data_IF_604612977241
#
_entry.id   IF_604612977241
#
_cell.length_a   1.000
_cell.length_b   1.000
_cell.length_c   1.000
_cell.angle_alpha   90.00
_cell.angle_beta   90.00
_cell.angle_gamma   90.00
#
_symmetry.space_group_name_H-M   'P 1'
#
loop_
_entity.id
_entity.type
_entity.pdbx_description
1 polymer ?
#
# COMPACT_ATOMS: atom_id res chain seq x y z
N UNK A 1 12.47 -7.61 -11.36
CA UNK A 1 12.34 -6.45 -10.21
C UNK A 1 12.15 -5.60 -10.97
N UNK A 2 11.40 -4.57 -10.39
CA UNK A 2 10.89 -3.15 -10.71
C UNK A 2 12.10 -2.44 -10.17
N UNK A 3 13.27 -1.13 -10.87
CA UNK A 3 14.07 -0.64 -10.13
C UNK A 3 13.53 0.51 -9.31
N UNK A 4 14.19 0.60 -8.30
CA UNK A 4 14.18 1.70 -6.98
C UNK A 4 13.97 2.67 -7.61
N UNK A 5 12.99 3.59 -7.66
CA UNK A 5 12.80 5.04 -8.15
C UNK A 5 13.33 5.85 -6.68
N UNK A 6 13.26 5.84 -5.54
CA UNK A 6 14.14 6.42 -4.42
C UNK A 6 14.34 5.25 -3.49
N UNK A 7 15.77 5.63 -2.91
CA UNK A 7 16.64 4.60 -2.21
C UNK A 7 17.18 5.50 -1.30
N UNK A 8 17.13 5.46 0.11
CA UNK A 8 17.45 5.89 1.31
C UNK A 8 18.32 5.22 1.83
N UNK A 9 19.56 5.58 2.29
CA UNK A 9 20.68 4.77 2.79
C UNK A 9 21.33 5.58 4.06
N UNK A 10 20.81 4.77 5.69
CA UNK A 10 21.98 5.37 6.60
C UNK A 10 21.33 6.79 6.36
N UNK A 11 20.24 7.16 6.57
CA UNK A 11 19.95 8.61 6.64
C UNK A 11 19.52 8.81 8.37
N UNK A 12 20.35 10.01 8.70
CA UNK A 12 20.43 10.33 9.93
C UNK A 12 20.42 11.82 10.03
N UNK A 13 19.44 11.98 10.91
CA UNK A 13 19.68 13.37 11.32
C UNK A 13 19.47 14.29 13.05
N UNK A 14 20.07 14.80 12.96
CA UNK A 14 20.71 15.68 14.52
C UNK A 14 20.17 17.31 14.16
N UNK A 15 19.10 17.51 15.35
CA UNK A 15 18.89 19.18 15.23
C UNK A 15 20.06 19.76 15.91
N UNK A 16 21.28 19.98 15.18
CA UNK A 16 22.37 21.10 15.93
C UNK A 16 23.16 21.47 14.89
N UNK A 17 24.05 22.52 15.25
CA UNK A 17 24.55 23.14 14.25
C UNK A 17 25.71 22.54 14.01
N UNK A 18 26.51 21.90 14.75
CA UNK A 18 27.64 21.00 14.77
C UNK A 18 26.99 19.45 15.30
N UNK A 19 26.66 18.85 14.24
CA UNK A 19 26.46 17.06 14.73
C UNK A 19 27.12 16.25 15.07
N UNK A 20 28.44 16.36 15.01
CA UNK A 20 29.57 15.50 14.74
C UNK A 20 29.48 14.72 15.46
N UNK A 21 30.15 15.47 16.89
CA UNK A 21 29.89 14.53 18.12
C UNK A 21 28.86 13.46 18.25
N UNK A 22 27.16 13.84 18.57
CA UNK A 22 26.47 12.77 18.27
C UNK A 22 26.33 12.05 17.38
N UNK A 23 26.97 12.23 15.89
CA UNK A 23 26.77 10.86 15.15
C UNK A 23 28.19 10.09 15.26
N UNK A 24 29.16 10.88 15.93
CA UNK A 24 30.12 9.77 16.36
C UNK A 24 29.43 8.53 18.20
N UNK A 25 28.49 9.72 18.91
CA UNK A 25 28.17 8.53 19.87
C UNK A 25 27.05 7.63 18.86
N UNK A 26 26.02 7.85 18.39
CA UNK A 26 25.20 7.17 17.51
C UNK A 26 25.78 5.69 17.08
N UNK A 27 27.02 6.08 16.08
CA UNK A 27 28.17 5.08 15.71
C UNK A 27 28.69 3.94 16.10
N UNK A 28 28.73 4.45 17.75
CA UNK A 28 29.15 3.58 18.70
C UNK A 28 28.58 2.90 19.66
N UNK A 29 26.68 2.90 18.72
CA UNK A 29 26.03 2.41 19.78
C UNK A 29 25.01 3.18 21.02
N UNK A 30 25.27 4.47 20.80
CA UNK A 30 24.69 5.41 21.91
C UNK A 30 23.08 5.36 21.60
N UNK A 31 22.13 5.29 21.82
CA UNK A 31 21.08 5.89 22.51
C UNK A 31 20.57 7.20 22.04
N UNK A 32 19.54 7.79 21.38
CA UNK A 32 19.40 8.69 21.11
C UNK A 32 19.02 9.53 22.37
N UNK A 33 18.12 8.71 23.82
CA UNK A 33 18.72 9.30 25.14
C UNK A 33 19.76 9.87 25.67
N UNK A 34 21.03 9.13 25.29
CA UNK A 34 22.08 9.28 25.92
C UNK A 34 22.74 10.55 25.31
N UNK A 35 22.28 10.65 23.55
CA UNK A 35 23.48 11.61 22.88
C UNK A 35 22.68 13.71 23.57
N UNK A 36 20.64 13.22 24.09
CA UNK A 36 19.96 14.20 24.39
C UNK A 36 21.12 14.32 25.74
N UNK A 37 20.86 13.47 26.32
CA UNK A 37 21.48 13.58 27.83
C UNK A 37 22.99 14.29 27.92
N UNK A 38 23.86 13.81 27.16
CA UNK A 38 25.50 14.36 27.27
C UNK A 38 25.69 15.60 26.59
N UNK A 39 25.00 15.65 25.73
CA UNK A 39 25.05 17.05 23.99
C UNK A 39 23.84 17.44 24.31
N UNK A 40 22.96 17.41 25.11
CA UNK A 40 21.48 18.57 24.14
C UNK A 40 21.26 18.59 23.17
N UNK A 41 21.54 17.35 22.19
CA UNK A 41 21.02 17.10 20.76
C UNK A 41 19.86 16.45 20.63
N UNK A 42 19.20 16.77 19.70
CA UNK A 42 18.29 16.09 19.47
C UNK A 42 18.40 15.29 17.48
N UNK A 43 18.33 13.71 18.12
CA UNK A 43 18.07 12.90 16.98
C UNK A 43 16.70 12.33 16.39
N UNK A 44 16.69 13.46 15.42
CA UNK A 44 15.14 13.50 14.72
C UNK A 44 14.90 12.20 13.84
N UNK A 45 16.38 11.45 13.23
CA UNK A 45 16.12 10.13 12.42
C UNK A 45 17.98 9.64 12.91
N UNK A 46 17.77 8.01 13.06
CA UNK A 46 18.99 7.28 13.03
C UNK A 46 18.61 6.29 12.39
N UNK A 47 20.11 5.86 11.39
CA UNK A 47 20.20 5.17 10.50
C UNK A 47 18.96 4.43 9.66
N UNK A 48 18.28 5.15 9.35
CA UNK A 48 17.04 4.93 8.40
C UNK A 48 17.21 4.60 6.75
N UNK A 49 16.84 3.20 6.36
CA UNK A 49 17.19 3.00 5.41
C UNK A 49 16.09 2.43 4.87
N UNK A 50 15.88 2.39 3.71
CA UNK A 50 14.25 2.08 2.89
C UNK A 50 14.37 2.09 1.15
N UNK A 51 13.85 1.45 0.46
CA UNK A 51 13.92 1.37 -1.23
C UNK A 51 12.78 1.66 -1.30
N UNK A 52 11.79 2.39 -2.31
CA UNK A 52 10.49 2.52 -2.57
C UNK A 52 11.19 2.35 -4.04
N UNK A 53 10.29 0.98 -4.52
CA UNK A 53 9.90 0.83 -5.78
C UNK A 53 8.65 1.90 -6.92
N UNK A 54 9.76 1.95 -8.01
CA UNK A 54 9.07 2.85 -9.04
C UNK A 54 7.56 2.77 -9.43
N UNK A 55 6.44 3.56 -8.92
CA UNK A 55 5.13 3.36 -9.58
C UNK A 55 4.30 2.67 -8.11
N UNK A 56 5.22 2.43 -6.92
CA UNK A 56 4.75 1.93 -5.43
C UNK A 56 4.20 3.25 -4.97
N UNK A 57 2.94 2.60 -4.07
CA UNK A 57 2.38 3.51 -3.06
C UNK A 57 3.45 2.88 -1.44
N UNK A 58 4.38 3.26 -1.34
CA UNK A 58 4.81 3.32 0.17
C UNK A 58 4.85 3.83 1.23
N UNK A 59 3.59 3.16 2.60
CA UNK A 59 3.61 4.12 3.29
C UNK A 59 4.47 4.06 4.63
N UNK A 60 4.86 5.19 4.93
CA UNK A 60 5.36 5.60 6.17
C UNK A 60 4.75 5.85 7.55
N UNK A 61 4.80 5.00 8.29
CA UNK A 61 3.98 5.03 9.47
C UNK A 61 4.62 5.11 10.87
N UNK A 62 3.98 5.17 11.70
CA UNK A 62 4.51 5.50 13.44
C UNK A 62 3.78 6.60 14.17
N UNK A 63 3.71 6.43 15.45
CA UNK A 63 3.30 7.28 16.47
C UNK A 63 3.80 8.99 15.81
N UNK A 64 2.91 9.82 16.93
CA UNK A 64 3.61 11.26 16.65
C UNK A 64 5.34 11.50 17.07
N UNK A 65 6.03 11.84 16.63
CA UNK A 65 7.43 12.32 17.42
C UNK A 65 8.08 10.77 16.73
N UNK A 66 8.02 10.00 16.31
CA UNK A 66 8.73 9.10 15.26
C UNK A 66 9.71 9.41 14.29
N UNK A 67 9.70 10.47 13.49
CA UNK A 67 10.39 11.18 12.85
C UNK A 67 10.18 10.74 11.50
N UNK A 68 8.76 10.68 11.14
CA UNK A 68 8.37 10.44 9.97
C UNK A 68 8.08 11.79 8.50
N UNK A 69 7.83 12.97 9.22
CA UNK A 69 7.69 14.38 8.50
C UNK A 69 8.99 14.77 8.55
N UNK A 70 9.91 14.66 9.51
CA UNK A 70 11.64 14.53 9.64
C UNK A 70 12.22 14.10 8.41
N UNK A 71 11.77 12.77 7.92
CA UNK A 71 12.25 11.94 6.62
C UNK A 71 11.76 12.07 5.77
N UNK A 72 10.20 12.68 5.35
CA UNK A 72 9.66 13.28 4.17
C UNK A 72 10.33 14.64 3.78
N UNK A 73 10.55 15.48 5.07
CA UNK A 73 11.95 16.48 4.64
C UNK A 73 13.22 16.65 4.43
N UNK A 74 13.52 15.57 4.62
CA UNK A 74 15.22 14.92 4.35
C UNK A 74 15.37 14.29 2.53
N UNK A 75 13.90 13.67 2.10
CA UNK A 75 13.78 12.92 1.21
C UNK A 75 13.84 14.82 -0.14
N UNK A 76 13.12 15.06 0.50
CA UNK A 76 13.20 16.88 -0.71
C UNK A 76 14.54 17.54 -0.18
N UNK A 77 15.09 17.16 0.49
CA UNK A 77 15.84 18.23 1.24
C UNK A 77 15.72 19.71 2.11
N UNK A 78 14.74 19.43 1.73
CA UNK A 78 13.86 20.47 2.75
C UNK A 78 14.54 20.53 4.08
N UNK A 79 14.72 19.86 4.56
CA UNK A 79 15.60 19.67 5.85
C UNK A 79 17.18 18.76 5.38
N UNK A 80 18.27 19.14 5.75
CA UNK A 80 19.49 19.14 5.40
C UNK A 80 19.84 17.37 6.29
N UNK A 81 19.89 15.99 5.39
CA UNK A 81 20.41 15.38 6.68
C UNK A 81 22.10 15.48 7.50
N UNK A 82 22.17 15.26 8.36
CA UNK A 82 23.39 15.43 8.86
C UNK A 82 24.34 13.92 8.69
N UNK A 83 23.66 12.78 7.94
CA UNK A 83 24.89 11.50 7.49
C UNK A 83 23.66 10.71 6.63
N UNK A 84 24.23 9.85 5.62
CA UNK A 84 23.54 9.14 4.91
C UNK A 84 23.52 10.02 3.69
N UNK A 85 22.70 8.91 2.68
CA UNK A 85 22.45 9.25 1.15
C UNK A 85 21.30 8.97 0.78
N UNK A 86 21.03 9.97 0.17
CA UNK A 86 19.04 9.84 -0.43
C UNK A 86 19.71 9.74 -2.38
N UNK A 87 19.29 8.90 -2.80
CA UNK A 87 19.21 8.49 -4.30
C UNK A 87 17.76 8.60 -4.93
N UNK A 88 17.29 9.41 -5.79
CA UNK A 88 16.62 9.66 -6.66
C UNK A 88 17.07 8.91 -8.50
N UNK A 89 16.02 7.59 -8.69
CA UNK A 89 16.98 7.26 -9.48
C UNK A 89 18.23 6.96 -10.06
N UNK A 90 18.91 6.75 -8.73
CA UNK A 90 20.11 6.86 -8.61
C UNK A 90 21.09 7.71 -8.30
N UNK A 91 20.42 8.73 -8.75
CA UNK A 91 21.18 10.53 -8.55
C UNK A 91 21.12 10.83 -7.01
N UNK A 92 22.18 11.41 -6.45
CA UNK A 92 22.37 11.69 -4.91
C UNK A 92 21.78 12.85 -4.78
N UNK A 93 20.60 13.38 -3.94
CA UNK A 93 19.89 14.11 -3.71
C UNK A 93 20.83 15.34 -2.90
N UNK A 94 21.37 14.77 -2.00
CA UNK A 94 21.89 15.28 -0.35
C UNK A 94 23.43 15.90 -1.03
N UNK A 95 23.76 15.39 -2.08
CA UNK A 95 25.56 16.08 -2.40
C UNK A 95 24.82 16.65 -3.84
N UNK A 96 23.78 16.71 -4.43
CA UNK A 96 23.54 17.82 -5.95
C UNK A 96 23.78 19.35 -5.07
N UNK A 97 24.26 19.59 -6.57
CA UNK A 97 24.18 21.20 -6.22
C UNK A 97 23.08 22.28 -5.94
N UNK A 98 23.19 23.82 -5.51
CA UNK A 98 22.26 24.09 -5.49
C UNK A 98 20.67 23.62 -6.33
N UNK A 99 21.63 24.43 -8.07
CA UNK A 99 20.62 24.49 -8.85
C UNK A 99 20.19 23.15 -9.47
N UNK A 100 20.89 21.86 -9.38
CA UNK A 100 20.42 20.73 -9.45
C UNK A 100 19.23 20.41 -8.70
N UNK A 101 19.44 21.04 -7.56
CA UNK A 101 18.60 20.38 -6.32
C UNK A 101 17.14 20.92 -6.76
N UNK A 102 17.11 22.51 -7.09
CA UNK A 102 15.88 23.22 -7.73
C UNK A 102 14.97 22.60 -8.70
N UNK A 103 16.18 22.67 -9.46
CA UNK A 103 15.66 21.41 -10.79
C UNK A 103 14.96 19.99 -10.32
N UNK A 104 15.34 19.09 -9.88
CA UNK A 104 14.66 18.23 -8.92
C UNK A 104 13.52 18.48 -8.41
N UNK A 105 13.20 19.21 -7.49
CA UNK A 105 12.21 19.64 -7.24
C UNK A 105 11.29 20.44 -8.05
N UNK A 106 12.10 21.18 -9.53
CA UNK A 106 10.72 21.31 -10.06
C UNK A 106 9.96 20.33 -10.81
N UNK A 107 10.75 19.32 -11.34
CA UNK A 107 10.49 18.46 -12.61
C UNK A 107 10.35 17.24 -11.67
N UNK A 108 10.78 16.19 -10.58
CA UNK A 108 10.97 14.64 -10.36
C UNK A 108 10.46 14.84 -8.92
N UNK A 109 10.17 15.73 -8.10
CA UNK A 109 9.59 15.66 -6.65
C UNK A 109 8.53 16.83 -6.55
N UNK A 110 7.44 16.41 -5.97
CA UNK A 110 6.32 16.81 -5.81
C UNK A 110 5.59 16.91 -3.66
N UNK A 111 5.38 17.75 -3.22
CA UNK A 111 5.24 17.70 -1.93
C UNK A 111 3.89 18.21 -1.43
N UNK A 112 3.01 16.97 -1.09
CA UNK A 112 1.77 17.37 -0.06
C UNK A 112 2.11 17.68 1.38
N UNK A 113 1.74 19.07 1.63
CA UNK A 113 2.31 19.07 3.27
C UNK A 113 0.95 19.35 4.16
N UNK A 114 1.15 18.92 5.46
CA UNK A 114 0.00 18.57 6.55
C UNK A 114 -0.41 19.89 6.62
N UNK A 115 0.30 21.05 6.67
CA UNK A 115 -0.36 22.38 6.42
C UNK A 115 -0.45 23.36 5.55
N UNK A 116 -0.90 22.44 4.29
CA UNK A 116 -1.61 23.42 3.25
C UNK A 116 -0.53 23.69 2.13
N UNK A 117 0.30 24.97 2.45
CA UNK A 117 1.24 25.40 2.21
C UNK A 117 0.67 26.10 1.22
N UNK A 118 -0.56 26.61 1.22
CA UNK A 118 -1.06 27.16 0.05
C UNK A 118 -0.81 29.05 0.19
N UNK A 119 -0.44 29.80 -0.65
CA UNK A 119 -0.41 31.49 -0.76
C UNK A 119 -1.73 32.04 -0.74
N UNK A 120 -2.18 32.50 0.53
CA UNK A 120 -2.82 33.53 0.67
C UNK A 120 -3.55 34.73 -0.18
N UNK A 121 -2.83 34.94 -0.43
CA UNK A 121 -2.36 36.16 -1.67
C UNK A 121 -2.92 35.48 -3.47
N UNK A 122 -3.21 34.57 -3.62
CA UNK A 122 -3.32 33.58 -4.59
C UNK A 122 -4.79 33.13 -4.65
N UNK A 123 -5.38 33.18 -5.83
CA UNK A 123 -6.72 32.51 -5.97
C UNK A 123 -6.21 30.65 -6.04
N UNK A 124 -7.39 29.69 -5.85
CA UNK A 124 -7.23 28.44 -5.68
C UNK A 124 -6.70 27.98 -7.26
N UNK A 125 -7.26 28.59 -8.69
CA UNK A 125 -6.11 28.11 -9.44
C UNK A 125 -4.42 28.60 -9.82
N UNK A 126 -4.88 29.46 -9.43
CA UNK A 126 -3.22 30.11 -9.46
C UNK A 126 -2.29 29.47 -8.59
N UNK A 127 -2.87 28.83 -7.18
CA UNK A 127 -2.08 27.90 -6.26
C UNK A 127 -1.54 26.92 -6.70
N UNK A 128 -2.37 26.06 -8.04
CA UNK A 128 -2.56 24.87 -8.28
C UNK A 128 -1.42 25.51 -9.78
N UNK A 129 -1.53 25.80 -10.48
CA UNK A 129 -0.66 26.05 -11.24
C UNK A 129 1.13 26.93 -11.31
N UNK A 130 1.00 26.59 -9.74
CA UNK A 130 2.64 27.33 -9.86
C UNK A 130 3.43 26.56 -9.70
N UNK A 131 3.75 25.26 -9.58
CA UNK A 131 4.22 24.64 -9.77
C UNK A 131 5.08 24.33 -11.89
N UNK A 132 3.56 24.40 -11.88
CA UNK A 132 3.40 25.07 -13.71
C UNK A 132 4.87 25.92 -14.26
N UNK A 133 4.02 27.08 -13.64
CA UNK A 133 4.47 28.47 -13.87
C UNK A 133 6.36 28.37 -13.32
N UNK A 134 6.62 27.89 -12.46
CA UNK A 134 7.82 27.66 -12.33
C UNK A 134 8.93 26.76 -13.19
N UNK A 135 8.06 26.03 -13.90
CA UNK A 135 8.18 25.14 -15.07
C UNK A 135 8.76 26.02 -16.28
N UNK A 136 7.84 27.15 -16.36
CA UNK A 136 8.20 27.72 -17.51
C UNK A 136 7.05 27.60 -18.59
N UNK A 137 5.95 26.41 -18.02
CA UNK A 137 4.68 26.18 -19.20
C UNK A 137 3.84 27.62 -19.36
N UNK A 138 3.20 27.00 -20.28
CA UNK A 138 2.50 28.33 -20.89
C UNK A 138 1.28 28.66 -20.72
N UNK A 139 0.54 30.27 -19.98
CA UNK A 139 -0.17 30.13 -19.40
C UNK A 139 -1.57 29.74 -19.88
N UNK A 140 -1.73 29.45 -21.06
CA UNK A 140 -3.05 28.87 -21.58
C UNK A 140 -3.09 27.26 -20.54
N UNK A 141 -1.87 26.33 -20.91
CA UNK A 141 -1.77 25.30 -20.62
C UNK A 141 -1.37 25.23 -19.47
N UNK A 142 -0.95 25.52 -18.57
CA UNK A 142 -1.01 25.61 -17.13
C UNK A 142 -2.12 26.06 -16.27
N UNK A 143 -2.90 26.68 -17.25
CA UNK A 143 -4.52 27.05 -16.33
C UNK A 143 -5.55 25.91 -16.76
N UNK A 144 -5.29 25.25 -17.84
CA UNK A 144 -6.37 24.42 -18.35
C UNK A 144 -5.79 22.85 -17.49
N UNK A 145 -4.48 22.50 -17.30
CA UNK A 145 -4.30 21.51 -16.69
C UNK A 145 -4.54 21.72 -15.30
N UNK A 146 -4.41 22.99 -14.47
CA UNK A 146 -4.55 23.75 -13.33
C UNK A 146 -6.57 23.14 -13.24
N UNK A 147 -6.88 23.44 -14.08
CA UNK A 147 -8.58 23.61 -13.53
C UNK A 147 -9.07 22.00 -13.98
N UNK A 148 -8.38 21.32 -14.95
CA UNK A 148 -8.53 19.68 -14.83
C UNK A 148 -8.61 19.09 -13.93
N UNK A 149 -7.36 19.37 -13.11
CA UNK A 149 -6.98 18.85 -11.93
C UNK A 149 -7.95 19.25 -10.84
N UNK A 150 -8.22 20.63 -11.05
CA UNK A 150 -9.44 20.81 -9.68
C UNK A 150 -10.59 20.15 -9.62
N UNK A 151 -11.05 19.81 -10.91
CA UNK A 151 -12.19 18.73 -11.12
C UNK A 151 -11.84 17.70 -10.72
N UNK A 152 -11.20 17.04 -10.70
CA UNK A 152 -10.20 15.68 -10.39
C UNK A 152 -10.92 15.96 -8.40
N UNK A 153 -10.21 16.60 -7.88
CA UNK A 153 -10.34 17.02 -6.57
C UNK A 153 -11.97 17.37 -5.74
N UNK A 154 -12.71 17.69 -7.10
CA UNK A 154 -13.98 18.21 -6.73
C UNK A 154 -13.86 19.39 -6.33
N UNK A 155 -13.44 20.76 -6.73
CA UNK A 155 -13.23 22.17 -6.59
C UNK A 155 -13.00 22.80 -8.35
N UNK A 156 -14.07 22.20 -9.12
CA UNK A 156 -14.06 22.69 -10.52
C UNK A 156 -14.84 24.40 -10.52
N UNK A 157 -15.99 24.54 -9.25
CA UNK A 157 -16.52 26.08 -8.94
C UNK A 157 -15.90 26.69 -8.47
N UNK A 158 -14.69 26.38 -7.89
CA UNK A 158 -13.73 26.98 -6.86
C UNK A 158 -12.88 28.07 -7.01
N UNK A 159 -12.30 27.95 -8.44
CA UNK A 159 -10.81 28.31 -9.45
C UNK A 159 -10.61 29.88 -8.82
N UNK A 160 -11.45 30.75 -8.45
CA UNK A 160 -11.37 31.92 -8.47
C UNK A 160 -11.51 32.61 -7.02
N UNK A 161 -11.49 31.51 -6.35
CA UNK A 161 -11.75 31.88 -4.87
C UNK A 161 -10.63 31.74 -3.98
N UNK A 162 -10.15 32.63 -2.60
CA UNK A 162 -9.15 32.57 -2.04
C UNK A 162 -9.06 31.42 -1.12
N UNK A 163 -7.97 31.20 -0.49
CA UNK A 163 -7.62 29.95 0.56
C UNK A 163 -8.43 30.33 1.38
N UNK A 164 -8.61 31.58 2.03
CA UNK A 164 -9.12 32.18 3.31
C UNK A 164 -10.76 31.82 3.01
N UNK A 165 -11.21 31.21 1.82
CA UNK A 165 -13.06 31.02 1.76
C UNK A 165 -13.05 29.79 1.67
N UNK A 166 -12.20 28.65 1.88
CA UNK A 166 -12.15 27.21 1.78
C UNK A 166 -12.13 26.87 3.52
N UNK A 167 -13.24 25.86 3.36
CA UNK A 167 -13.09 25.04 4.57
C UNK A 167 -11.44 24.34 4.64
N UNK A 168 -10.81 23.77 5.60
CA UNK A 168 -9.79 22.66 5.62
C UNK A 168 -9.48 21.70 5.10
N UNK A 169 -10.55 21.04 4.83
CA UNK A 169 -10.87 19.64 3.87
C UNK A 169 -10.23 20.57 2.28
N UNK A 170 -10.94 21.57 1.99
CA UNK A 170 -10.77 22.18 0.91
C UNK A 170 -9.65 22.83 0.58
N UNK A 171 -9.38 23.57 1.63
CA UNK A 171 -7.62 23.55 1.29
C UNK A 171 -6.63 22.41 0.75
N UNK A 172 -7.12 21.66 2.04
CA UNK A 172 -6.13 20.05 1.55
C UNK A 172 -6.38 19.71 -0.07
N UNK A 173 -7.89 19.25 -0.57
CA UNK A 173 -7.71 19.39 -1.95
C UNK A 173 -6.89 20.52 -3.00
N UNK A 174 -6.77 21.25 -2.79
CA UNK A 174 -5.84 22.12 -3.25
C UNK A 174 -4.83 22.37 -3.23
N UNK A 175 -4.27 21.82 -1.56
CA UNK A 175 -2.53 21.53 -1.98
C UNK A 175 -2.09 19.88 -2.77
N UNK A 176 -3.24 18.89 -2.57
CA UNK A 176 -2.93 17.84 -3.65
C UNK A 176 -3.29 18.38 -4.88
N UNK A 177 -4.22 19.39 -5.64
CA UNK A 177 -4.27 19.92 -6.76
C UNK A 177 -3.03 19.74 -7.51
N UNK A 178 -2.17 20.64 -6.23
CA UNK A 178 -1.21 21.51 -6.75
C UNK A 178 -0.34 20.81 -7.10
N UNK A 179 -0.13 19.74 -6.36
CA UNK A 179 1.21 18.81 -6.49
C UNK A 179 0.65 17.31 -7.48
N UNK A 180 -0.38 17.17 -7.54
CA UNK A 180 -0.52 16.37 -9.21
C UNK A 180 -0.52 17.01 -10.27
N UNK A 181 -0.99 18.82 -9.99
CA UNK A 181 -0.94 19.56 -11.93
C UNK A 181 0.75 19.34 -11.86
N UNK A 182 1.78 19.32 -11.31
CA UNK A 182 3.44 19.08 -11.55
C UNK A 182 3.46 18.00 -12.17
N UNK A 183 3.19 16.86 -12.69
CA UNK A 183 3.43 15.34 -13.13
C UNK A 183 4.48 14.88 -12.36
N UNK A 184 5.46 15.24 -11.44
CA UNK A 184 6.12 15.15 -10.77
C UNK A 184 6.75 13.12 -11.18
N UNK A 185 7.90 12.91 -11.04
CA UNK A 185 7.70 11.16 -10.70
C UNK A 185 7.63 10.36 -9.41
N UNK A 186 8.04 11.88 -8.47
CA UNK A 186 7.61 11.30 -6.93
C UNK A 186 6.48 12.15 -6.30
N UNK A 187 5.83 11.59 -5.75
CA UNK A 187 4.58 12.20 -5.21
C UNK A 187 5.01 11.90 -3.59
N UNK A 188 5.57 13.39 -2.54
CA UNK A 188 5.32 13.08 -1.12
C UNK A 188 4.09 13.31 -0.21
N UNK A 189 3.51 13.08 0.37
CA UNK A 189 2.87 13.33 0.82
C UNK A 189 2.27 12.86 2.31
N UNK A 190 2.55 14.17 3.17
CA UNK A 190 3.06 14.60 5.00
C UNK A 190 1.70 14.55 5.60
N UNK A 191 1.20 13.69 5.52
CA UNK A 191 -0.46 14.04 6.26
C UNK A 191 -1.63 14.16 5.59
N UNK A 192 -1.28 14.19 4.50
CA UNK A 192 -2.37 14.72 3.22
C UNK A 192 -4.01 14.23 3.60
N UNK A 193 -4.24 13.50 3.87
CA UNK A 193 -5.85 13.46 4.31
C UNK A 193 -6.30 13.42 5.75
N UNK A 194 -5.41 13.60 6.91
CA UNK A 194 -5.49 14.48 7.80
C UNK A 194 -7.07 14.95 8.52
N UNK A 195 -6.72 15.97 7.62
CA UNK A 195 -8.15 17.42 7.71
C UNK A 195 -9.05 17.23 7.23
N UNK A 196 -9.30 15.73 6.31
CA UNK A 196 -10.89 15.58 5.76
C UNK A 196 -11.50 15.12 6.62
N UNK A 197 -12.87 15.00 6.44
CA UNK A 197 -13.61 14.26 6.97
C UNK A 197 -14.14 12.56 6.81
N UNK A 198 -14.41 11.85 6.97
CA UNK A 198 -14.23 10.37 6.48
C UNK A 198 -14.51 10.01 4.83
N UNK A 199 -15.57 10.84 4.97
CA UNK A 199 -16.45 10.72 3.69
C UNK A 199 -15.79 10.99 2.48
N UNK A 200 -15.16 12.23 2.64
CA UNK A 200 -14.42 12.66 1.59
C UNK A 200 -12.75 11.98 1.92
N UNK A 201 -12.46 11.96 2.83
CA UNK A 201 -11.21 10.95 2.75
C UNK A 201 -11.61 9.92 2.29
N UNK A 202 -12.53 9.13 2.21
CA UNK A 202 -12.21 7.98 1.34
C UNK A 202 -12.40 8.16 -0.27
N UNK A 203 -13.72 8.98 -0.45
CA UNK A 203 -13.49 9.45 -1.85
C UNK A 203 -11.71 9.85 -2.21
N UNK A 204 -11.48 10.23 -1.42
CA UNK A 204 -9.79 10.91 -2.55
C UNK A 204 -8.76 10.10 -2.00
N UNK A 205 -9.09 8.94 -1.25
CA UNK A 205 -8.05 7.70 -1.23
C UNK A 205 -8.22 6.79 -2.88
N UNK A 206 -9.63 6.51 -2.97
CA UNK A 206 -9.57 6.03 -3.77
C UNK A 206 -9.73 6.64 -5.59
N UNK A 207 -9.63 7.96 -5.71
CA UNK A 207 -9.35 8.98 -6.52
C UNK A 207 -7.93 8.62 -6.84
N UNK A 208 -6.81 8.83 -5.99
CA UNK A 208 -5.55 8.77 -5.62
C UNK A 208 -5.05 7.26 -6.15
N UNK A 209 -6.02 6.52 -5.82
CA UNK A 209 -5.53 5.36 -6.25
C UNK A 209 -5.81 4.74 -7.98
N UNK A 210 -7.09 5.34 -8.20
CA UNK A 210 -7.43 5.59 -9.33
C UNK A 210 -6.19 6.30 -10.69
N UNK A 211 -5.73 7.29 -9.90
CA UNK A 211 -4.75 8.14 -10.80
C UNK A 211 -3.31 7.46 -10.52
N UNK A 212 -3.18 6.58 -9.20
CA UNK A 212 -2.34 6.13 -9.58
C UNK A 212 -1.47 4.81 -10.61
N UNK A 213 -2.61 4.27 -10.55
CA UNK A 213 -3.05 3.36 -11.48
C UNK A 213 -2.78 3.67 -13.16
N UNK A 214 -3.41 4.62 -13.29
CA UNK A 214 -3.66 5.24 -14.70
C UNK A 214 -2.44 6.11 -15.17
N UNK A 215 -1.04 6.25 -14.10
CA UNK A 215 0.23 7.72 -14.34
C UNK A 215 1.51 6.71 -13.83
N UNK A 216 0.90 5.80 -13.18
CA UNK A 216 2.55 4.70 -12.46
C UNK A 216 3.54 5.56 -11.64
N UNK A 217 2.94 6.80 -11.17
CA UNK A 217 3.43 7.40 -10.11
C UNK A 217 4.03 6.60 -8.84
N UNK A 218 5.13 7.10 -8.28
CA UNK A 218 5.54 6.55 -7.28
C UNK A 218 5.30 7.59 -6.33
N UNK A 219 4.42 6.96 -5.23
CA UNK A 219 3.45 7.86 -3.94
C UNK A 219 4.55 7.10 -2.78
N UNK A 220 5.44 8.58 -2.19
CA UNK A 220 5.50 7.81 -0.37
C UNK A 220 4.52 8.87 0.67
N UNK A 221 3.99 7.70 0.92
CA UNK A 221 2.60 8.56 1.79
C UNK A 221 2.54 8.31 3.20
N UNK A 222 2.63 9.56 4.34
CA UNK A 222 3.22 9.51 5.50
C UNK A 222 1.63 9.62 6.15
N UNK A 223 1.26 9.06 7.21
CA UNK A 223 0.09 8.32 7.77
C UNK A 223 0.48 7.84 9.41
N UNK A 224 -0.29 8.53 10.49
CA UNK A 224 -0.70 7.55 11.39
C UNK A 224 -1.67 6.91 11.77
N UNK A 225 -2.70 6.59 10.56
CA UNK A 225 -3.75 5.86 10.38
C UNK A 225 -3.11 4.61 9.51
N UNK A 226 -3.55 3.29 10.12
CA UNK A 226 -2.73 2.00 9.68
C UNK A 226 -4.31 1.50 8.73
N UNK A 227 -5.57 1.79 8.58
CA UNK A 227 -6.80 1.80 8.26
C UNK A 227 -5.97 2.45 6.34
N UNK A 228 -5.92 3.54 6.59
CA UNK A 228 -5.33 4.35 5.43
C UNK A 228 -3.82 3.57 4.77
N UNK A 229 -2.83 3.26 5.46
CA UNK A 229 -1.55 2.27 5.45
C UNK A 229 -2.41 0.80 4.50
N UNK A 230 -3.22 0.41 5.32
CA UNK A 230 -3.92 -0.93 4.52
C UNK A 230 -4.47 -1.04 3.30
N UNK A 231 -5.54 0.17 2.77
CA UNK A 231 -6.03 0.19 2.06
C UNK A 231 -5.42 1.10 0.78
N UNK A 232 -4.32 1.77 0.81
CA UNK A 232 -3.91 2.71 -0.27
C UNK A 232 -2.44 1.71 -0.27
N UNK A 233 -1.30 1.03 0.67
CA UNK A 233 -0.09 0.65 0.44
C UNK A 233 -0.09 -0.35 -0.26
N UNK A 234 1.29 -0.39 -1.12
CA UNK A 234 1.58 -1.28 -1.73
C UNK A 234 2.86 -2.03 -0.86
N UNK A 235 3.66 -1.29 0.10
CA UNK A 235 5.00 -1.85 1.28
C UNK A 235 4.40 -0.82 2.05
N UNK A 236 4.38 -1.19 3.50
CA UNK A 236 4.60 -0.49 4.26
C UNK A 236 5.98 -0.29 5.22
N UNK A 237 6.21 0.90 6.08
CA UNK A 237 7.48 1.11 6.87
C UNK A 237 7.04 1.34 8.34
N UNK A 238 6.95 0.67 9.39
CA UNK A 238 6.83 1.61 10.35
C UNK A 238 7.86 1.77 11.33
N UNK A 239 8.06 3.37 11.51
CA UNK A 239 8.92 4.12 12.34
C UNK A 239 8.53 4.37 13.97
N UNK A 240 9.54 3.76 14.78
CA UNK A 240 9.70 4.61 15.93
C UNK A 240 11.06 4.97 16.40
N UNK A 241 11.14 6.04 17.17
CA UNK A 241 12.21 6.49 17.77
C UNK A 241 13.05 7.26 16.71
N UNK A 242 12.54 7.44 15.59
CA UNK A 242 13.48 8.03 14.41
C UNK A 242 14.49 6.96 13.23
N UNK A 243 14.04 5.30 13.69
CA UNK A 243 13.96 4.26 12.81
C UNK A 243 13.18 3.52 12.30
N UNK A 244 13.60 3.08 11.09
CA UNK A 244 12.58 1.95 10.70
C UNK A 244 12.50 0.05 11.62
N UNK A 245 11.80 0.26 12.26
CA UNK A 245 11.48 -1.14 13.39
C UNK A 245 10.61 -2.30 12.87
N UNK A 246 9.84 -1.83 11.54
CA UNK A 246 9.32 -3.31 10.99
C UNK A 246 8.84 -2.42 9.13
N UNK A 247 9.33 -3.33 8.46
CA UNK A 247 8.67 -3.21 6.89
C UNK A 247 8.78 -4.54 5.94
N UNK A 248 7.59 -4.18 5.32
CA UNK A 248 6.58 -5.50 4.66
C UNK A 248 5.88 -4.76 3.91
N UNK A 249 4.97 -5.80 3.36
CA UNK A 249 3.68 -5.66 2.52
C UNK A 249 2.33 -5.19 4.08
N UNK A 250 1.81 -4.84 3.49
CA UNK A 250 0.53 -4.87 4.37
C UNK A 250 0.20 -6.53 4.96
N UNK A 251 -0.16 -7.43 4.46
CA UNK A 251 -0.05 -9.05 5.05
C UNK A 251 0.88 -9.44 6.10
N UNK A 252 2.65 -9.16 5.18
CA UNK A 252 3.42 -9.66 6.15
C UNK A 252 3.35 -8.57 7.11
N UNK A 253 2.81 -7.57 7.81
CA UNK A 253 3.01 -6.61 8.92
C UNK A 253 2.12 -7.55 10.03
N UNK A 254 0.68 -7.48 9.48
CA UNK A 254 -0.20 -8.06 9.92
C UNK A 254 -0.23 -9.51 10.29
N UNK A 255 0.73 -10.47 9.80
CA UNK A 255 1.01 -11.81 9.81
C UNK A 255 2.21 -11.77 10.99
N UNK A 256 3.22 -10.94 11.20
CA UNK A 256 4.20 -11.02 11.53
C UNK A 256 4.90 -9.80 12.13
N UNK A 257 4.28 -9.27 13.17
CA UNK A 257 4.32 -7.78 14.04
C UNK A 257 5.92 -7.18 14.28
N UNK A 258 6.35 -8.56 14.90
CA UNK A 258 7.79 -8.71 15.09
C UNK A 258 8.40 -8.26 16.39
N UNK A 259 6.94 -7.19 17.25
CA UNK A 259 7.20 -6.70 18.01
C UNK A 259 5.93 -6.04 18.91
N UNK A 260 5.73 -5.61 19.91
CA UNK A 260 4.83 -5.17 20.65
C UNK A 260 4.18 -3.93 20.23
N UNK A 261 5.32 -3.21 19.90
CA UNK A 261 4.80 -1.68 19.49
C UNK A 261 4.75 -2.03 17.75
N UNK A 262 4.52 -2.77 16.91
CA UNK A 262 3.96 -3.09 15.57
C UNK A 262 2.48 -3.44 15.86
N UNK A 263 2.39 -5.15 16.94
CA UNK A 263 1.34 -5.60 17.14
C UNK A 263 0.20 -4.70 17.34
N UNK A 264 0.46 -3.58 18.52
CA UNK A 264 -0.36 -2.76 18.70
C UNK A 264 -1.21 -1.71 17.37
N UNK A 265 -0.65 -1.84 16.36
CA UNK A 265 -1.25 -1.21 15.34
C UNK A 265 -1.90 -1.98 14.45
N UNK A 266 -1.79 -3.59 14.77
CA UNK A 266 -2.13 -4.76 13.84
C UNK A 266 -3.74 -5.47 14.93
N UNK A 267 -4.02 -4.63 15.98
CA UNK A 267 -4.85 -5.37 16.85
C UNK A 267 -6.35 -5.39 16.53
N UNK A 268 -6.76 -4.70 16.00
CA UNK A 268 -8.14 -4.14 15.62
C UNK A 268 -8.37 -4.24 13.89
N UNK A 269 -7.55 -4.87 13.30
CA UNK A 269 -7.37 -4.94 11.38
C UNK A 269 -8.51 -6.21 11.65
N UNK A 270 -9.43 -5.59 10.46
CA UNK A 270 -9.97 -6.52 9.53
C UNK A 270 -9.44 -7.51 8.81
N UNK A 271 -9.18 -8.67 9.04
CA UNK A 271 -8.43 -9.49 8.42
C UNK A 271 -8.99 -10.11 7.43
N UNK A 272 -10.09 -9.93 7.05
CA UNK A 272 -11.31 -10.36 6.26
C UNK A 272 -11.14 -9.52 5.40
N UNK A 273 -11.36 -8.45 5.30
CA UNK A 273 -10.62 -7.56 4.29
C UNK A 273 -9.33 -6.82 4.02
N UNK A 274 -8.59 -7.75 4.31
CA UNK A 274 -7.15 -7.30 4.28
C UNK A 274 -7.24 -8.76 3.04
N UNK A 275 -6.77 -10.00 3.85
CA UNK A 275 -6.49 -11.06 3.14
C UNK A 275 -7.18 -11.63 1.55
N UNK A 276 -6.85 -12.08 0.71
CA UNK A 276 -7.21 -12.48 -0.59
C UNK A 276 -7.78 -14.06 -0.22
N UNK A 277 -8.25 -14.48 -1.10
CA UNK A 277 -8.22 -16.40 -0.99
C UNK A 277 -7.35 -17.13 -1.41
N UNK A 278 -6.18 -16.28 -2.21
CA UNK A 278 -5.20 -17.05 -2.86
C UNK A 278 -4.22 -17.31 -1.63
N UNK A 279 -4.32 -16.56 -0.66
CA UNK A 279 -3.54 -16.01 1.15
C UNK A 279 -3.87 -16.95 1.77
N UNK A 280 -5.19 -17.93 1.85
CA UNK A 280 -5.54 -18.74 2.53
C UNK A 280 -6.05 -20.55 1.89
N UNK A 281 -5.80 -20.44 0.19
CA UNK A 281 -6.30 -21.84 -0.57
C UNK A 281 -5.42 -22.71 -0.10
N UNK A 282 -5.62 -23.97 -0.07
CA UNK A 282 -4.94 -25.29 -0.25
C UNK A 282 -4.78 -26.09 -1.73
N UNK A 283 -3.78 -26.27 -2.31
CA UNK A 283 -3.68 -26.99 -3.72
C UNK A 283 -5.19 -28.14 -3.58
N UNK A 284 -6.10 -28.43 -4.46
CA UNK A 284 -7.19 -29.13 -5.03
C UNK A 284 -6.43 -29.85 -5.24
N UNK A 285 -7.11 -31.41 -5.19
CA UNK A 285 -6.51 -32.75 -5.41
C UNK A 285 -7.91 -33.11 -5.88
N UNK A 286 -8.38 -32.95 -7.28
CA UNK A 286 -10.05 -32.49 -7.77
C UNK A 286 -9.72 -34.65 -8.12
N UNK A 287 -10.76 -34.72 -8.66
CA UNK A 287 -10.86 -35.99 -9.89
C UNK A 287 -10.90 -35.14 -10.92
N UNK A 288 -10.49 -35.64 -12.06
CA UNK A 288 -10.69 -35.73 -13.40
C UNK A 288 -11.08 -36.31 -13.96
N UNK A 289 -11.86 -36.09 -14.80
CA UNK A 289 -12.62 -36.68 -16.24
C UNK A 289 -12.68 -36.39 -17.46
N UNK A 290 -11.50 -37.20 -18.23
CA UNK A 290 -11.72 -37.12 -19.64
C UNK A 290 -12.81 -37.11 -20.65
N UNK A 291 -12.78 -36.78 -22.02
CA UNK A 291 -13.62 -37.74 -22.56
C UNK A 291 -14.06 -39.40 -22.53
N UNK A 292 -13.58 -40.00 -22.50
CA UNK A 292 -13.01 -41.03 -22.74
C UNK A 292 -13.57 -41.76 -21.19
N UNK A 293 -13.73 -40.86 -19.93
CA UNK A 293 -14.00 -41.61 -18.47
C UNK A 293 -13.11 -41.19 -17.26
N UNK A 294 -13.01 -41.64 -16.65
CA UNK A 294 -12.36 -41.29 -15.11
C UNK A 294 -10.90 -41.19 -15.82
N UNK A 295 -10.29 -40.59 -15.66
CA UNK A 295 -8.51 -40.16 -15.55
C UNK A 295 -7.83 -40.02 -14.43
N UNK A 296 -8.46 -39.52 -13.28
CA UNK A 296 -7.43 -39.51 -11.91
C UNK A 296 -8.82 -39.82 -10.46
N UNK A 297 -7.93 -40.18 -9.73
CA UNK A 297 -8.79 -40.43 -8.49
C UNK A 297 -8.37 -39.24 -7.12
N UNK A 298 -8.57 -38.47 -6.45
CA UNK A 298 -7.99 -37.42 -5.55
C UNK A 298 -7.70 -38.50 -4.80
N UNK A 299 -6.45 -38.62 -4.14
CA UNK A 299 -5.88 -39.14 -2.79
C UNK A 299 -6.33 -38.31 -1.32
N UNK A 300 -6.20 -37.50 -1.27
CA UNK A 300 -6.57 -36.56 -0.54
C UNK A 300 -7.99 -36.69 0.28
N UNK A 301 -7.58 -37.03 1.70
CA UNK A 301 -8.99 -37.32 3.02
C UNK A 301 -9.85 -35.84 2.79
N UNK A 302 -11.35 -36.13 2.64
CA UNK A 302 -12.09 -35.02 2.72
C UNK A 302 -13.63 -35.70 2.45
N UNK A 303 -14.98 -35.44 2.72
CA UNK A 303 -16.42 -35.54 2.79
C UNK A 303 -16.59 -35.25 1.18
N UNK A 304 -16.29 -34.38 0.98
CA UNK A 304 -16.29 -33.66 -0.68
C UNK A 304 -14.94 -33.86 -1.30
N UNK A 305 -15.72 -33.98 -2.79
CA UNK A 305 -14.23 -34.29 -3.83
C UNK A 305 -14.37 -33.09 -5.03
N UNK A 306 -14.58 -32.11 -5.31
CA UNK A 306 -13.57 -31.40 -6.51
C UNK A 306 -13.73 -32.28 -7.65
N UNK A 307 -14.35 -32.02 -8.51
CA UNK A 307 -14.29 -32.43 -10.16
C UNK A 307 -14.45 -31.89 -10.98
N UNK A 308 -13.00 -32.13 -11.92
CA UNK A 308 -12.57 -31.22 -13.03
C UNK A 308 -12.84 -31.79 -14.25
N UNK A 309 -12.63 -31.25 -15.93
CA UNK A 309 -12.37 -31.90 -16.78
C UNK A 309 -10.99 -32.39 -17.35
N UNK A 310 -10.51 -32.91 -18.16
CA UNK A 310 -9.17 -32.73 -18.97
C UNK A 310 -8.10 -31.84 -19.02
N UNK A 311 -8.65 -30.51 -19.05
CA UNK A 311 -9.07 -29.08 -19.20
C UNK A 311 -8.45 -28.23 -17.78
N UNK A 312 -8.66 -28.85 -16.40
CA UNK A 312 -8.85 -28.34 -15.39
C UNK A 312 -9.77 -27.72 -15.21
N UNK A 313 -11.53 -27.40 -15.97
CA UNK A 313 -12.06 -26.70 -15.98
C UNK A 313 -12.97 -27.48 -14.71
N UNK A 314 -13.53 -26.76 -14.14
CA UNK A 314 -14.55 -26.89 -12.65
C UNK A 314 -15.88 -27.17 -12.97
N UNK A 315 -16.21 -28.54 -12.93
CA UNK A 315 -17.49 -29.08 -13.38
C UNK A 315 -18.29 -29.19 -12.01
N UNK A 316 -17.44 -29.71 -10.88
CA UNK A 316 -19.03 -30.19 -9.71
C UNK A 316 -17.84 -30.21 -8.32
N UNK A 317 -18.92 -30.63 -8.08
CA UNK A 317 -18.80 -31.74 -6.75
C UNK A 317 -19.19 -32.55 -6.24
N UNK A 318 -18.53 -33.69 -5.57
CA UNK A 318 -19.34 -35.35 -5.44
C UNK A 318 -19.03 -35.18 -3.88
N UNK A 319 -19.69 -36.53 -3.19
CA UNK A 319 -19.65 -36.90 -2.03
C UNK A 319 -18.48 -37.95 -2.14
N UNK A 320 -17.45 -37.94 -1.18
CA UNK A 320 -16.92 -38.89 -1.65
C UNK A 320 -17.79 -40.43 -1.19
N UNK A 321 -18.68 -40.75 -0.67
CA UNK A 321 -19.49 -42.10 -0.76
C UNK A 321 -19.96 -42.17 -2.02
N UNK A 322 -20.25 -41.17 -2.71
CA UNK A 322 -20.60 -41.57 -4.21
C UNK A 322 -19.31 -41.49 -5.35
N UNK A 323 -18.27 -41.66 -4.96
CA UNK A 323 -17.04 -41.71 -5.80
C UNK A 323 -16.76 -43.15 -6.52
N UNK A 324 -16.82 -43.90 -5.35
CA UNK A 324 -17.33 -45.31 -5.86
C UNK A 324 -18.14 -45.77 -7.22
N UNK A 325 -19.05 -45.01 -7.16
CA UNK A 325 -20.31 -45.25 -8.18
C UNK A 325 -19.97 -44.56 -9.38
N UNK A 326 -18.73 -43.87 -9.37
CA UNK A 326 -18.26 -43.03 -10.86
C UNK A 326 -17.70 -43.54 -11.60
N UNK A 327 -17.53 -44.30 -12.98
CA UNK A 327 -16.78 -45.04 -13.91
C UNK A 327 -16.53 -44.82 -14.70
N UNK A 328 -17.59 -43.91 -15.34
CA UNK A 328 -17.76 -43.20 -17.08
C UNK A 328 -17.87 -41.59 -16.48
N UNK A 329 -17.84 -40.63 -17.21
CA UNK A 329 -17.81 -38.68 -17.41
C UNK A 329 -19.65 -38.91 -17.12
N UNK A 330 -20.28 -39.71 -17.92
CA UNK A 330 -21.81 -39.47 -17.81
C UNK A 330 -22.22 -39.56 -16.09
N UNK A 331 -21.33 -40.57 -15.54
CA UNK A 331 -21.92 -40.62 -14.24
C UNK A 331 -21.82 -39.58 -13.45
N UNK A 332 -20.38 -38.80 -13.48
CA UNK A 332 -19.98 -37.51 -12.31
C UNK A 332 -20.83 -36.77 -13.18
N UNK A 333 -21.15 -36.51 -14.06
CA UNK A 333 -22.06 -35.50 -14.66
C UNK A 333 -23.39 -35.43 -13.53
N UNK A 334 -24.45 -37.02 -13.80
CA UNK A 334 -25.03 -37.23 -13.46
C UNK A 334 -24.95 -37.06 -11.36
N UNK A 335 -24.30 -37.44 -10.81
CA UNK A 335 -23.20 -37.29 -9.57
C UNK A 335 -23.03 -35.73 -9.24
N UNK A 336 -22.57 -35.55 -10.12
CA UNK A 336 -22.02 -34.08 -9.59
C UNK A 336 -22.75 -33.40 -9.60
N UNK A 337 -22.76 -32.63 -8.20
CA UNK A 337 -23.15 -31.36 -8.06
C UNK A 337 -22.87 -30.44 -8.39
N UNK A 338 -23.64 -28.77 -8.94
CA UNK A 338 -22.48 -27.93 -9.72
C UNK A 338 -22.94 -26.71 -8.95
N UNK A 339 -23.84 -27.05 -7.61
CA UNK A 339 -24.20 -25.73 -6.57
C UNK A 339 -22.88 -26.37 -5.98
N UNK A 340 -21.62 -25.05 -6.08
CA UNK A 340 -20.67 -25.12 -5.01
C UNK A 340 -19.94 -23.49 -5.02
N UNK A 341 -19.59 -22.98 -3.82
CA UNK A 341 -19.55 -21.50 -4.14
C UNK A 341 -18.09 -21.74 -4.85
N UNK A 342 -17.85 -20.52 -5.80
CA UNK A 342 -16.97 -20.43 -6.61
C UNK A 342 -16.36 -18.96 -5.88
N UNK A 343 -15.35 -18.41 -5.98
CA UNK A 343 -14.16 -17.14 -5.91
C UNK A 343 -13.01 -17.22 -6.81
N UNK A 344 -12.76 -15.63 -6.43
CA UNK A 344 -11.68 -15.96 -7.46
C UNK A 344 -10.17 -15.87 -6.42
N UNK A 345 -9.23 -15.99 -6.82
CA UNK A 345 -8.05 -16.23 -6.22
C UNK A 345 -7.94 -14.35 -5.24
N UNK A 346 -7.89 -13.17 -5.85
CA UNK A 346 -8.07 -11.88 -5.21
C UNK A 346 -8.83 -11.77 -4.78
N UNK A 347 -10.31 -12.14 -4.45
CA UNK A 347 -11.35 -12.43 -3.95
C UNK A 347 -11.35 -12.41 -2.40
N UNK A 348 -11.41 -10.95 -1.26
CA UNK A 348 -11.19 -10.80 -0.06
C UNK A 348 -12.28 -12.22 0.70
N UNK A 349 -11.60 -12.60 1.48
CA UNK A 349 -11.99 -13.52 3.03
C UNK A 349 -12.86 -12.98 3.47
N UNK A 350 -13.86 -12.33 3.57
CA UNK A 350 -15.39 -11.51 3.56
C UNK A 350 -16.05 -12.01 2.83
N UNK A 351 -15.52 -12.14 1.34
CA UNK A 351 -16.59 -12.27 0.18
C UNK A 351 -16.44 -14.09 0.14
N UNK A 352 -15.50 -14.27 -0.06
CA UNK A 352 -15.41 -15.92 0.16
C UNK A 352 -16.29 -16.24 1.99
N UNK A 353 -16.26 -15.72 2.98
CA UNK A 353 -17.61 -15.85 3.53
C UNK A 353 -19.06 -16.17 3.40
N UNK A 354 -19.09 -14.88 2.33
CA UNK A 354 -20.31 -14.48 1.97
C UNK A 354 -20.60 -15.69 0.98
N UNK A 355 -20.11 -16.10 -0.02
CA UNK A 355 -20.07 -17.09 -0.71
C UNK A 355 -20.26 -18.66 -0.80
N UNK A 356 -20.04 -18.82 0.93
CA UNK A 356 -20.13 -19.96 1.59
C UNK A 356 -21.49 -19.96 2.45
N UNK A 357 -22.58 -20.53 1.25
CA UNK A 357 -23.88 -20.61 1.93
C UNK A 357 -24.30 -22.10 2.30
N UNK A 358 -23.19 -22.83 1.68
CA UNK A 358 -23.73 -24.51 2.25
C UNK A 358 -22.82 -25.38 1.36
N UNK A 359 -22.01 -25.82 2.56
CA UNK A 359 -21.14 -27.26 1.79
C UNK A 359 -19.88 -27.43 2.34
N UNK A 360 -19.29 -28.12 2.42
CA UNK A 360 -18.00 -28.51 3.02
C UNK A 360 -16.79 -27.44 2.82
N UNK A 361 -16.40 -26.55 1.27
CA UNK A 361 -15.91 -26.27 0.62
C UNK A 361 -15.89 -25.14 -0.18
N UNK A 362 -15.01 -23.85 -0.52
CA UNK A 362 -15.50 -22.82 -1.40
C UNK A 362 -14.33 -23.53 -2.38
N UNK A 363 -14.70 -23.80 -3.69
CA UNK A 363 -13.48 -23.72 -4.81
C UNK A 363 -13.00 -21.98 -5.30
N UNK A 364 -11.57 -22.35 -5.22
CA UNK A 364 -11.46 -21.17 -5.96
C UNK A 364 -10.60 -21.32 -7.44
N UNK A 365 -10.85 -20.22 -8.44
CA UNK A 365 -11.24 -20.34 -10.19
C UNK A 365 -10.51 -19.41 -10.68
N UNK A 366 -9.69 -19.70 -11.75
CA UNK A 366 -9.25 -18.71 -12.35
C UNK A 366 -10.25 -17.68 -13.53
N UNK A 367 -9.95 -16.80 -14.47
CA UNK A 367 -11.01 -16.32 -15.24
C UNK A 367 -11.81 -17.46 -16.32
N UNK A 368 -11.37 -18.37 -16.85
CA UNK A 368 -11.47 -19.65 -17.46
C UNK A 368 -12.63 -20.59 -16.45
N UNK A 369 -12.81 -20.23 -15.35
CA UNK A 369 -13.51 -21.91 -14.29
C UNK A 369 -12.42 -22.74 -14.16
N UNK A 370 -11.02 -22.57 -14.49
CA UNK A 370 -9.83 -23.61 -14.16
C UNK A 370 -10.26 -23.74 -11.99
N UNK A 371 -9.93 -25.08 -11.91
CA UNK A 371 -9.51 -24.84 -10.51
C UNK A 371 -8.21 -24.84 -10.21
N UNK A 372 -8.10 -23.88 -9.29
CA UNK A 372 -6.69 -23.60 -8.78
C UNK A 372 -6.18 -23.63 -6.97
N UNK A 373 -7.55 -23.71 -6.54
CA UNK A 373 -7.27 -24.34 -4.87
C UNK A 373 -8.50 -24.73 -4.42
N UNK A 374 -8.83 -25.04 -3.07
CA UNK A 374 -9.86 -24.95 -2.31
C UNK A 374 -9.80 -24.34 -0.78
N UNK A 375 -10.97 -23.68 -0.54
CA UNK A 375 -11.05 -23.34 0.67
C UNK A 375 -11.60 -23.85 1.74
N UNK A 376 -11.40 -24.30 2.95
CA UNK A 376 -12.33 -24.89 4.07
C UNK A 376 -12.44 -24.06 5.34
N UNK A 377 -13.12 -24.59 5.57
CA UNK A 377 -14.19 -23.35 6.89
C UNK A 377 -12.68 -22.92 7.68
N UNK A 378 -12.25 -24.06 8.83
CA UNK A 378 -11.42 -23.97 9.56
C UNK A 378 -9.83 -23.32 8.82
N UNK A 379 -10.20 -23.67 7.65
CA UNK A 379 -8.47 -22.71 7.43
C UNK A 379 -9.18 -20.79 6.97
N UNK A 380 -10.45 -20.42 6.87
CA UNK A 380 -10.91 -19.24 6.93
C UNK A 380 -11.22 -18.86 8.10
N UNK A 381 -11.77 -19.31 8.80
CA UNK A 381 -11.63 -18.70 10.37
C UNK A 381 -10.50 -18.63 11.20
N UNK A 382 -9.19 -20.17 10.66
CA UNK A 382 -7.78 -19.29 11.05
C UNK A 382 -7.54 -18.61 10.94
N UNK A 383 -7.65 -18.00 9.92
CA UNK A 383 -7.03 -17.06 8.97
C UNK A 383 -7.62 -15.57 9.88
N UNK A 384 -8.90 -15.88 10.05
CA UNK A 384 -9.85 -14.14 10.66
C UNK A 384 -9.56 -14.19 11.79
N UNK A 385 -9.11 -15.11 12.75
CA UNK A 385 -9.27 -15.48 13.84
C UNK A 385 -7.57 -14.90 14.39
N UNK A 386 -6.73 -14.85 13.73
CA UNK A 386 -5.05 -14.84 13.73
C UNK A 386 -4.50 -15.68 13.68
N UNK A 387 -4.77 -17.06 13.71
CA UNK A 387 -3.93 -18.01 14.38
C UNK A 387 -2.74 -18.04 12.53
N UNK A 388 -2.01 -18.82 12.94
CA UNK A 388 -1.11 -19.12 11.34
C UNK A 388 -1.18 -20.01 10.90
N UNK A 389 -1.86 -19.75 9.97
CA UNK A 389 -2.35 -21.04 8.91
C UNK A 389 -1.17 -22.10 9.34
N UNK A 390 -1.40 -23.23 9.54
CA UNK A 390 -0.71 -24.18 9.56
C UNK A 390 -0.63 -24.90 7.96
N UNK A 391 0.95 -25.03 7.82
CA UNK A 391 0.96 -25.29 6.41
C UNK A 391 0.48 -26.72 6.51
N UNK A 392 -0.35 -27.57 5.89
CA UNK A 392 -0.45 -29.26 5.74
C UNK A 392 0.71 -30.15 5.93
N UNK A 393 0.23 -30.54 7.10
CA UNK A 393 1.66 -31.85 7.09
C UNK A 393 1.35 -32.67 5.65
N UNK A 394 3.23 -33.16 5.15
CA UNK A 394 3.20 -33.69 4.02
C UNK A 394 2.73 -34.66 3.99
#
# INVERSE_FOLDING_TARGET
>A
MTADRLSIEGVTKVFAEQPSAALAMLRSGAGKARVMAELGQIVGLDNVSLRVPAGAVYMIMGLSGSGKSTLARCINRLVEPSAGRILLDGEDVVTASPARLRELRRTRMSMVFQHFALLPNKTVVENVELGLKLRGVAATQRRAKAEEVLSVVGLAGWSHRRPSDLSGGMRQRVGLARALATDADVLIMDEAFSALDPLIRTEMQDELLRLQRSINKTILFITHDFQEALKLGTRIAIMADGAVVREGTPQDIVLDPGSDYVAAFTRDIDRGRLFAASSVMSPADPMIIGKDGLVARPLAPGPVILVVDDTGILLGQVDRSSVAAITSAADARRLCSTDIPRVRPDSKLVEVARAWTSGAIVAVTDERGRLLGSIEPGQLLARIGGERAVPPTP
#
